data_IF_996219518644
#
_entry.id   IF_996219518644
#
_cell.length_a   1.000
_cell.length_b   1.000
_cell.length_c   1.000
_cell.angle_alpha   90.00
_cell.angle_beta   90.00
_cell.angle_gamma   90.00
#
_symmetry.space_group_name_H-M   'P 1'
#
loop_
_entity.id
_entity.type
_entity.pdbx_description
1 polymer ?
#
# COMPACT_ATOMS: atom_id res chain seq x y z
N UNK A 1 44.71 -73.32 18.02
CA UNK A 1 46.06 -73.28 17.43
C UNK A 1 46.31 -72.67 16.46
N UNK A 2 46.48 -71.68 16.43
CA UNK A 2 47.86 -70.92 15.35
C UNK A 2 47.54 -69.23 15.83
N UNK A 3 49.35 -68.94 15.74
CA UNK A 3 49.67 -68.01 16.10
C UNK A 3 50.01 -67.68 14.72
N UNK A 4 49.90 -65.86 14.58
CA UNK A 4 50.02 -65.12 13.31
C UNK A 4 50.84 -63.61 14.19
N UNK A 5 51.92 -63.68 14.24
CA UNK A 5 52.96 -62.56 14.95
C UNK A 5 53.27 -61.86 13.64
N UNK A 6 53.08 -60.42 13.37
CA UNK A 6 54.11 -59.50 12.52
C UNK A 6 54.25 -57.97 13.53
N UNK A 7 55.30 -57.49 13.51
CA UNK A 7 55.69 -56.86 14.65
C UNK A 7 55.61 -55.18 13.79
N UNK A 8 55.65 -54.19 14.48
CA UNK A 8 55.40 -52.83 14.48
C UNK A 8 56.49 -51.76 13.43
N UNK A 9 56.07 -50.85 12.85
CA UNK A 9 56.61 -49.95 12.12
C UNK A 9 56.13 -48.89 12.45
N UNK A 10 57.31 -48.48 13.76
CA UNK A 10 57.33 -46.83 14.13
C UNK A 10 58.35 -46.23 12.92
N UNK A 11 57.52 -45.30 12.22
CA UNK A 11 57.89 -43.96 11.95
C UNK A 11 57.41 -42.62 12.57
N UNK A 12 57.90 -42.04 13.14
CA UNK A 12 57.28 -41.02 13.58
C UNK A 12 57.93 -39.54 12.33
N UNK A 13 56.94 -38.97 12.10
CA UNK A 13 57.65 -37.70 12.04
C UNK A 13 56.65 -36.52 12.17
N UNK A 14 56.57 -35.36 12.76
CA UNK A 14 55.80 -33.80 12.57
C UNK A 14 54.29 -34.16 12.86
N UNK A 15 54.22 -33.92 14.28
CA UNK A 15 53.11 -32.71 14.81
C UNK A 15 53.44 -31.80 13.81
N UNK A 16 52.96 -31.17 12.50
CA UNK A 16 52.11 -29.75 12.17
C UNK A 16 50.76 -29.97 12.73
N UNK A 17 50.73 -29.06 14.06
CA UNK A 17 49.03 -28.53 14.43
C UNK A 17 48.99 -27.75 13.42
N UNK A 18 48.37 -27.63 12.58
CA UNK A 18 48.06 -26.51 11.30
C UNK A 18 46.58 -26.23 12.73
N UNK A 19 47.11 -25.17 13.25
CA UNK A 19 45.37 -24.55 13.68
C UNK A 19 44.57 -23.68 12.84
N UNK A 20 44.13 -24.75 12.00
CA UNK A 20 42.88 -24.25 10.44
C UNK A 20 41.98 -23.50 12.09
N UNK A 21 42.34 -22.09 12.15
CA UNK A 21 41.04 -21.31 12.66
C UNK A 21 40.62 -20.91 11.52
N UNK A 22 39.11 -21.76 12.01
CA UNK A 22 38.11 -21.40 11.47
C UNK A 22 37.31 -20.27 12.22
N UNK A 23 38.06 -18.75 11.04
CA UNK A 23 37.02 -17.36 11.40
C UNK A 23 35.73 -18.25 10.98
N UNK A 24 34.87 -17.61 12.03
CA UNK A 24 33.41 -17.79 11.12
C UNK A 24 33.37 -16.57 10.36
N UNK A 25 32.88 -16.39 8.92
CA UNK A 25 32.85 -15.18 8.12
C UNK A 25 31.74 -14.90 9.03
N UNK A 26 31.99 -13.65 9.90
CA UNK A 26 30.58 -13.16 10.00
C UNK A 26 30.63 -12.34 8.93
N UNK A 27 29.01 -13.20 8.60
CA UNK A 27 28.07 -12.28 7.59
C UNK A 27 27.73 -10.68 7.99
N UNK A 28 28.87 -10.23 7.40
CA UNK A 28 28.16 -8.68 7.62
C UNK A 28 27.03 -8.25 6.47
N UNK A 29 25.43 -9.32 7.48
CA UNK A 29 24.43 -8.31 6.74
C UNK A 29 24.84 -7.41 6.86
N UNK A 30 24.52 -6.48 6.28
CA UNK A 30 24.11 -4.43 6.39
C UNK A 30 23.07 -4.45 7.45
N UNK A 31 23.18 -4.63 8.77
CA UNK A 31 22.47 -3.85 9.86
C UNK A 31 21.80 -3.16 9.38
N UNK A 32 20.95 -2.63 8.29
CA UNK A 32 19.99 -1.57 7.91
C UNK A 32 19.27 -1.85 7.39
N UNK A 33 18.28 -2.68 7.51
CA UNK A 33 16.42 -2.83 6.80
C UNK A 33 16.22 -1.74 7.49
N UNK A 34 16.17 -0.34 6.64
CA UNK A 34 15.61 0.75 7.39
C UNK A 34 13.94 0.58 8.26
N UNK A 35 14.01 1.00 8.74
CA UNK A 35 12.29 0.91 9.30
C UNK A 35 11.30 1.08 8.42
N UNK A 36 10.96 0.89 7.48
CA UNK A 36 10.45 0.68 6.13
C UNK A 36 9.82 -0.82 6.33
N UNK A 37 9.37 -1.36 7.10
CA UNK A 37 9.18 -2.71 6.77
C UNK A 37 7.48 -2.61 7.21
N UNK A 38 6.93 -2.60 5.51
CA UNK A 38 5.95 -3.07 5.73
C UNK A 38 5.06 -1.79 5.32
N UNK A 39 4.95 -1.29 3.92
CA UNK A 39 3.07 -0.26 2.98
C UNK A 39 3.59 1.31 3.71
N UNK A 40 3.28 1.95 3.22
CA UNK A 40 3.21 3.50 2.92
C UNK A 40 3.67 4.44 4.27
N UNK A 41 3.93 5.68 4.18
CA UNK A 41 3.86 6.47 5.38
C UNK A 41 3.62 8.13 4.61
N UNK A 42 3.25 8.85 5.99
CA UNK A 42 2.96 10.46 5.38
C UNK A 42 3.52 11.12 4.20
N UNK A 43 5.21 10.40 4.31
CA UNK A 43 5.78 11.29 3.16
C UNK A 43 5.46 11.08 1.91
N UNK A 44 4.59 9.70 1.18
CA UNK A 44 4.30 9.49 -0.04
C UNK A 44 3.69 10.28 -0.64
N UNK A 45 2.64 11.40 0.03
CA UNK A 45 2.03 12.63 -0.75
C UNK A 45 2.67 12.87 -1.76
N UNK A 46 3.68 12.95 -1.48
CA UNK A 46 4.97 13.92 -2.05
C UNK A 46 5.32 13.24 -3.30
N UNK A 47 5.11 12.09 -3.46
CA UNK A 47 5.25 11.15 -5.06
C UNK A 47 4.14 11.24 -5.56
N UNK A 48 2.61 10.99 -4.60
CA UNK A 48 1.34 11.25 -5.68
C UNK A 48 1.46 12.77 -5.87
N UNK A 49 1.46 13.60 -5.38
CA UNK A 49 1.86 14.97 -5.83
C UNK A 49 2.81 15.16 -7.02
N UNK A 50 3.52 14.81 -7.20
CA UNK A 50 4.53 14.25 -8.15
C UNK A 50 4.10 13.95 -9.49
N UNK A 51 3.92 12.23 -9.16
CA UNK A 51 2.75 11.39 -10.36
C UNK A 51 1.64 12.27 -10.85
N UNK A 52 1.07 12.71 -10.03
CA UNK A 52 -0.70 13.54 -10.37
C UNK A 52 -0.10 15.14 -11.16
N UNK A 53 0.71 15.44 -11.25
CA UNK A 53 1.13 16.68 -12.18
C UNK A 53 1.14 16.69 -13.66
N UNK A 54 1.62 15.33 -14.34
CA UNK A 54 1.61 14.73 -15.64
C UNK A 54 -0.04 14.71 -15.53
N UNK A 55 -0.80 14.68 -15.35
CA UNK A 55 -1.92 14.65 -15.65
C UNK A 55 -2.65 16.04 -15.22
N UNK A 56 -2.18 17.19 -14.95
CA UNK A 56 -2.35 18.33 -14.96
C UNK A 56 -3.63 18.51 -13.40
N UNK A 57 -3.37 17.13 -12.16
CA UNK A 57 -4.04 17.16 -11.70
C UNK A 57 -3.23 17.68 -10.08
N UNK A 58 -3.14 18.49 -9.24
CA UNK A 58 -2.62 19.02 -8.16
C UNK A 58 -3.11 18.54 -7.00
N UNK A 59 -1.71 18.41 -6.00
CA UNK A 59 -2.39 18.13 -4.68
C UNK A 59 -1.93 19.12 -3.80
N UNK A 60 -3.00 19.41 -3.04
CA UNK A 60 -2.17 20.52 -1.77
C UNK A 60 -1.21 19.91 -0.60
N UNK A 61 -0.57 20.68 -0.02
CA UNK A 61 -0.02 20.08 1.32
C UNK A 61 -0.71 20.11 2.27
N UNK A 62 0.31 18.63 2.99
CA UNK A 62 -0.97 17.58 4.09
C UNK A 62 -0.71 18.96 5.24
N UNK A 63 -2.21 19.07 5.41
CA UNK A 63 -2.78 19.53 7.11
C UNK A 63 -2.86 18.53 7.76
N UNK A 64 -2.40 19.03 9.37
CA UNK A 64 -2.58 17.71 9.99
C UNK A 64 -3.68 17.65 11.02
N UNK A 65 -4.28 16.82 11.29
CA UNK A 65 -5.98 16.84 12.01
C UNK A 65 -5.65 16.08 13.23
N UNK A 66 -5.45 16.36 14.51
CA UNK A 66 -5.27 15.83 15.83
C UNK A 66 -6.41 15.64 16.63
N UNK A 67 -7.39 16.55 16.25
CA UNK A 67 -8.95 16.71 17.65
C UNK A 67 -9.60 16.32 16.72
N UNK A 68 -10.77 16.32 17.95
CA UNK A 68 -11.98 15.25 17.36
C UNK A 68 -12.55 15.55 16.09
N UNK A 69 -12.17 15.96 15.06
CA UNK A 69 -12.62 15.68 14.04
C UNK A 69 -12.09 15.12 12.97
N UNK A 70 -11.09 14.51 13.35
CA UNK A 70 -10.13 13.21 12.66
C UNK A 70 -11.53 12.03 11.90
N UNK A 71 -12.69 11.47 12.72
CA UNK A 71 -13.16 11.04 12.64
C UNK A 71 -13.91 11.09 11.06
N UNK A 72 -14.28 12.84 10.96
CA UNK A 72 -14.76 13.09 9.36
C UNK A 72 -13.63 12.57 8.01
N UNK A 73 -12.18 12.53 8.43
CA UNK A 73 -11.45 12.70 7.19
C UNK A 73 -10.91 11.10 7.13
N UNK A 74 -10.34 10.09 8.51
CA UNK A 74 -9.96 9.29 8.82
C UNK A 74 -10.41 8.39 9.40
N UNK A 75 -11.78 8.08 9.01
CA UNK A 75 -12.36 6.40 9.68
C UNK A 75 -12.34 5.38 8.61
N UNK A 76 -12.32 4.29 8.92
CA UNK A 76 -12.50 2.98 8.39
C UNK A 76 -13.36 1.99 8.98
N UNK A 77 -13.79 1.02 8.52
CA UNK A 77 -14.48 -0.27 9.01
C UNK A 77 -13.73 -1.93 9.47
N UNK A 78 -12.96 -2.49 10.25
CA UNK A 78 -12.73 -3.33 10.60
C UNK A 78 -13.69 -4.57 11.06
N UNK A 79 -13.82 -5.40 10.27
CA UNK A 79 -14.57 -6.29 10.79
C UNK A 79 -15.99 -5.99 11.04
N UNK A 80 -16.83 -4.95 10.64
CA UNK A 80 -17.44 -4.05 10.61
C UNK A 80 -17.88 -3.04 11.68
N UNK A 81 -16.82 -2.91 12.03
CA UNK A 81 -16.78 -1.85 13.24
C UNK A 81 -15.93 -0.69 13.10
N UNK A 82 -16.18 0.26 13.32
CA UNK A 82 -15.53 1.47 13.02
C UNK A 82 -14.18 1.89 13.71
N UNK A 83 -13.59 2.15 13.26
CA UNK A 83 -11.95 2.53 13.66
C UNK A 83 -11.61 4.19 13.45
N UNK A 84 -11.07 4.69 14.70
CA UNK A 84 -10.58 6.03 14.57
C UNK A 84 -9.13 6.04 14.76
N UNK A 85 -8.52 6.47 13.44
CA UNK A 85 -6.56 6.81 14.31
C UNK A 85 -6.58 7.82 14.99
N UNK A 86 -5.89 8.01 15.55
CA UNK A 86 -4.97 9.24 16.51
C UNK A 86 -4.42 10.41 15.59
N UNK A 87 -3.58 9.94 14.59
CA UNK A 87 -3.38 11.21 13.77
C UNK A 87 -4.06 11.09 12.39
N UNK A 88 -4.20 12.06 11.56
CA UNK A 88 -4.50 11.79 10.14
C UNK A 88 -3.94 13.20 9.48
N UNK A 89 -3.65 12.44 8.01
CA UNK A 89 -3.08 14.25 7.29
C UNK A 89 -4.35 14.22 6.29
N UNK A 90 -4.99 15.08 6.11
CA UNK A 90 -5.63 15.64 4.59
C UNK A 90 -4.86 16.63 3.83
N UNK A 91 -5.28 16.37 2.20
CA UNK A 91 -4.88 17.19 1.48
C UNK A 91 -5.87 17.36 0.37
N UNK A 92 -6.36 18.47 -0.54
CA UNK A 92 -7.31 18.74 -1.07
C UNK A 92 -6.49 18.37 -2.74
N UNK A 93 -7.23 17.37 -3.91
CA UNK A 93 -6.88 17.49 -5.05
C UNK A 93 -7.73 18.40 -5.51
N UNK A 94 -7.09 18.82 -6.62
CA UNK A 94 -7.77 20.16 -7.26
C UNK A 94 -7.28 19.53 -8.77
N UNK A 95 -8.27 20.00 -9.86
CA UNK A 95 -7.89 20.25 -11.03
C UNK A 95 -7.46 21.28 -11.35
N UNK A 96 -7.16 21.43 -13.11
CA UNK A 96 -6.20 22.48 -13.65
C UNK A 96 -6.50 23.85 -13.58
N UNK A 97 -8.07 24.08 -13.18
CA UNK A 97 -8.32 25.72 -12.76
C UNK A 97 -8.56 25.65 -11.46
N UNK A 98 -7.93 24.97 -10.57
CA UNK A 98 -7.44 24.77 -9.05
C UNK A 98 -9.53 24.83 -8.39
N UNK A 99 -10.15 23.96 -8.83
CA UNK A 99 -11.40 23.82 -8.11
C UNK A 99 -10.95 21.88 -7.32
N UNK A 100 -11.43 22.17 -6.15
CA UNK A 100 -11.48 20.78 -5.65
C UNK A 100 -12.14 19.65 -6.25
N UNK A 101 -11.71 18.99 -6.33
CA UNK A 101 -12.42 17.85 -6.44
C UNK A 101 -12.13 16.44 -5.74
N UNK A 102 -11.80 16.38 -4.43
CA UNK A 102 -11.70 15.54 -3.56
C UNK A 102 -10.81 15.70 -2.91
N UNK A 103 -10.40 14.78 -1.60
CA UNK A 103 -9.38 14.72 -1.02
C UNK A 103 -8.53 13.63 -0.82
N UNK A 104 -6.89 13.52 -0.10
CA UNK A 104 -6.61 12.29 -0.15
C UNK A 104 -5.97 12.46 1.70
N UNK A 105 -6.47 11.09 2.41
CA UNK A 105 -6.47 11.22 3.58
C UNK A 105 -5.14 10.32 4.13
N UNK A 106 -4.27 10.64 4.74
CA UNK A 106 -3.84 9.33 5.32
C UNK A 106 -3.49 9.46 6.90
N UNK A 107 -4.01 7.98 7.64
CA UNK A 107 -4.12 8.12 8.95
C UNK A 107 -3.60 6.60 9.76
N UNK A 108 -3.43 6.59 10.98
CA UNK A 108 -2.89 6.06 11.94
C UNK A 108 -2.16 6.88 13.32
N UNK A 109 -0.97 6.19 13.86
CA UNK A 109 -0.36 7.04 14.71
C UNK A 109 0.98 8.36 14.25
N UNK A 110 1.05 9.04 14.72
CA UNK A 110 2.39 9.81 13.87
C UNK A 110 3.60 9.18 13.28
N UNK A 111 3.21 7.97 13.83
CA UNK A 111 4.51 7.07 13.36
C UNK A 111 4.66 6.37 12.37
N UNK A 112 3.24 5.43 12.50
CA UNK A 112 2.88 4.57 11.85
C UNK A 112 1.42 4.69 10.86
N UNK A 113 1.11 5.12 9.84
CA UNK A 113 0.21 5.17 9.26
C UNK A 113 0.03 3.86 8.39
N UNK A 114 -1.73 3.49 9.07
CA UNK A 114 -2.36 2.07 8.96
C UNK A 114 -3.07 2.51 7.71
N UNK A 115 -4.18 3.11 7.30
CA UNK A 115 -5.12 3.69 6.21
C UNK A 115 -5.02 5.06 5.56
N UNK A 116 -4.96 4.91 4.26
CA UNK A 116 -5.62 5.68 3.03
C UNK A 116 -6.73 5.97 3.03
N UNK A 117 -7.04 7.16 2.74
CA UNK A 117 -8.83 7.49 2.01
C UNK A 117 -8.71 8.38 1.07
N UNK A 118 -8.79 8.56 0.05
CA UNK A 118 -9.20 8.94 -1.69
C UNK A 118 -10.38 9.15 -2.02
N UNK A 119 -11.42 10.34 -1.40
CA UNK A 119 -12.59 10.79 -1.71
C UNK A 119 -12.28 11.32 -3.12
N UNK A 120 -13.02 11.13 -4.08
CA UNK A 120 -13.63 12.26 -5.04
C UNK A 120 -14.81 11.97 -5.37
N UNK A 121 -14.88 12.98 -5.46
CA UNK A 121 -17.15 13.51 -5.78
C UNK A 121 -17.03 14.09 -7.47
N UNK A 122 -17.84 13.79 -8.08
CA UNK A 122 -18.12 13.52 -9.37
C UNK A 122 -19.75 13.91 -9.36
N UNK A 123 -20.17 14.61 -10.77
CA UNK A 123 -21.63 14.48 -11.22
C UNK A 123 -22.36 13.70 -11.65
N UNK A 124 -21.43 12.75 -12.20
CA UNK A 124 -21.45 11.07 -12.86
C UNK A 124 -20.32 10.59 -13.04
N UNK A 125 -20.40 9.07 -13.23
CA UNK A 125 -18.87 8.18 -13.33
C UNK A 125 -17.88 8.66 -14.60
N UNK A 126 -18.86 9.27 -15.05
CA UNK A 126 -18.69 9.35 -16.78
C UNK A 126 -17.55 11.10 -16.85
N UNK A 127 -17.89 11.85 -16.19
CA UNK A 127 -17.36 13.35 -16.52
C UNK A 127 -16.40 13.43 -15.93
N UNK A 128 -15.54 12.93 -15.15
CA UNK A 128 -14.21 12.72 -14.45
C UNK A 128 -13.61 11.62 -14.53
N UNK A 129 -14.14 10.78 -15.37
CA UNK A 129 -13.24 9.27 -15.82
C UNK A 129 -11.92 8.93 -15.49
N UNK A 130 -11.28 9.67 -16.76
CA UNK A 130 -10.22 9.92 -16.97
C UNK A 130 -9.13 10.29 -15.34
N UNK A 131 -9.64 11.52 -15.10
CA UNK A 131 -8.97 12.10 -14.12
C UNK A 131 -9.12 11.38 -12.99
N UNK A 132 -10.17 10.87 -12.59
CA UNK A 132 -10.81 9.69 -11.20
C UNK A 132 -9.60 8.40 -11.45
N UNK A 133 -9.49 7.99 -12.77
CA UNK A 133 -8.29 6.70 -12.67
C UNK A 133 -7.42 6.93 -12.88
N UNK A 134 -6.61 8.22 -13.36
CA UNK A 134 -5.09 8.47 -13.08
C UNK A 134 -4.93 9.03 -11.37
N UNK A 135 -6.44 9.50 -10.65
CA UNK A 135 -5.94 9.59 -9.02
C UNK A 135 -5.57 8.44 -8.29
N UNK A 136 -7.11 7.42 -8.85
CA UNK A 136 -6.91 6.04 -8.29
C UNK A 136 -5.64 5.45 -8.01
N UNK A 137 -5.39 5.40 -9.59
CA UNK A 137 -4.14 4.58 -10.12
C UNK A 137 -2.95 5.01 -9.34
N UNK A 138 -2.42 6.21 -9.62
CA UNK A 138 -1.32 6.85 -8.93
C UNK A 138 -1.52 6.35 -7.49
N UNK A 139 -2.49 6.59 -6.28
CA UNK A 139 -2.66 6.30 -5.32
C UNK A 139 -2.23 4.91 -4.68
N UNK A 140 -3.11 4.01 -5.75
CA UNK A 140 -2.64 2.54 -5.37
C UNK A 140 -1.10 2.26 -5.62
N UNK A 141 -0.28 2.28 -6.88
CA UNK A 141 0.62 2.10 -7.39
C UNK A 141 1.42 2.95 -6.40
N UNK A 142 1.19 4.04 -5.90
CA UNK A 142 2.23 4.60 -4.72
C UNK A 142 2.42 3.68 -3.26
N UNK A 143 0.86 3.71 -2.77
CA UNK A 143 0.86 3.22 -1.34
C UNK A 143 0.55 1.78 -1.33
N UNK A 144 0.39 0.97 -2.62
CA UNK A 144 0.57 -0.33 -2.57
C UNK A 144 1.96 -0.94 -3.22
N UNK A 145 1.75 -0.75 -4.72
CA UNK A 145 2.99 -1.54 -5.02
C UNK A 145 2.26 -1.18 -6.31
N UNK A 146 3.72 -1.02 -7.66
CA UNK A 146 3.45 -1.17 -9.30
C UNK A 146 3.59 -2.76 -9.54
N UNK A 147 3.24 -3.46 -8.58
CA UNK A 147 2.72 -4.92 -9.01
C UNK A 147 1.83 -5.46 -9.18
N UNK A 148 0.87 -4.56 -9.84
CA UNK A 148 -0.59 -5.47 -10.17
C UNK A 148 -0.60 -6.25 -11.23
N UNK A 149 0.32 -6.21 -11.73
CA UNK A 149 0.22 -6.81 -12.97
C UNK A 149 0.99 -8.06 -13.11
N UNK A 150 1.78 -7.98 -11.66
CA UNK A 150 2.22 -9.62 -11.23
C UNK A 150 1.67 -10.68 -10.33
N UNK A 151 0.60 -10.13 -9.94
CA UNK A 151 -0.43 -10.85 -9.19
C UNK A 151 -1.66 -11.43 -9.99
N UNK A 152 -1.62 -12.36 -10.56
CA UNK A 152 -2.89 -13.18 -11.58
C UNK A 152 -4.01 -13.38 -10.24
N UNK A 153 -3.57 -13.43 -9.06
CA UNK A 153 -4.90 -13.64 -8.02
C UNK A 153 -5.63 -12.73 -7.99
N UNK A 154 -5.62 -11.40 -8.30
CA UNK A 154 -6.18 -10.15 -8.13
C UNK A 154 -7.95 -10.39 -9.22
N UNK A 155 -7.26 -11.01 -10.83
CA UNK A 155 -8.91 -11.39 -11.71
C UNK A 155 -9.03 -10.09 -12.39
N UNK A 156 -8.02 -9.30 -12.21
CA UNK A 156 -7.85 -7.72 -13.26
C UNK A 156 -6.60 -7.66 -13.83
N UNK A 157 -6.88 -7.43 -14.87
CA UNK A 157 -5.50 -6.92 -15.32
C UNK A 157 -4.19 -5.99 -15.82
N UNK A 158 -5.01 -4.80 -15.20
CA UNK A 158 -4.79 -3.59 -14.39
C UNK A 158 -5.62 -2.93 -13.99
N UNK A 159 -5.39 -2.01 -12.83
CA UNK A 159 -6.04 -0.95 -11.77
C UNK A 159 -7.37 -0.37 -12.82
N UNK A 160 -7.26 0.72 -13.43
CA UNK A 160 -8.08 0.51 -14.59
C UNK A 160 -9.43 -0.35 -15.07
N UNK A 161 -8.65 -1.19 -15.34
CA UNK A 161 -9.70 -2.83 -16.03
C UNK A 161 -10.63 -2.76 -14.76
N UNK A 162 -10.03 -3.16 -13.33
CA UNK A 162 -10.78 -3.36 -11.90
C UNK A 162 -11.98 -1.75 -12.25
N UNK A 163 -11.74 -0.56 -11.66
CA UNK A 163 -12.66 0.46 -12.53
C UNK A 163 -13.42 0.67 -12.91
N UNK A 164 -13.03 -0.12 -14.04
CA UNK A 164 -14.46 -0.03 -15.10
C UNK A 164 -15.40 -1.08 -14.74
N UNK A 165 -14.66 -2.26 -14.42
CA UNK A 165 -15.32 -3.23 -14.04
C UNK A 165 -16.89 -2.92 -12.75
N UNK A 166 -16.55 -2.41 -11.86
CA UNK A 166 -16.78 -2.04 -10.62
C UNK A 166 -18.09 -0.63 -11.19
N UNK A 167 -17.34 0.52 -12.01
CA UNK A 167 -18.38 1.65 -12.69
C UNK A 167 -19.27 0.47 -13.28
N UNK A 168 -19.12 -0.01 -14.27
CA UNK A 168 -19.92 -1.06 -15.03
C UNK A 168 -21.22 -1.71 -14.02
N UNK A 169 -20.83 -2.17 -13.26
CA UNK A 169 -21.97 -3.25 -11.86
C UNK A 169 -22.17 -2.28 -11.51
N UNK A 170 -22.00 -1.04 -11.01
CA UNK A 170 -22.87 0.57 -10.56
C UNK A 170 -24.29 0.63 -11.37
N UNK A 171 -23.83 1.14 -12.65
CA UNK A 171 -24.78 0.82 -13.37
C UNK A 171 -25.59 0.15 -13.27
N UNK A 172 -25.35 -0.97 -13.81
CA UNK A 172 -25.76 -2.15 -14.12
C UNK A 172 -27.03 -2.74 -12.56
N UNK A 173 -26.58 -2.42 -11.35
CA UNK A 173 -27.16 -2.69 -10.57
C UNK A 173 -28.24 -1.57 -10.23
N UNK A 174 -28.84 -0.38 -10.98
CA UNK A 174 -29.93 0.77 -10.71
C UNK A 174 -29.33 1.51 -9.98
N UNK A 175 -27.68 1.87 -10.14
CA UNK A 175 -27.17 2.96 -9.36
C UNK A 175 -27.18 2.70 -7.92
N UNK A 176 -27.18 1.64 -6.92
CA UNK A 176 -27.30 1.25 -5.88
C UNK A 176 -25.54 1.58 -4.98
N UNK A 177 -25.93 1.97 -4.05
CA UNK A 177 -24.38 1.91 -3.41
C UNK A 177 -23.65 0.63 -3.43
N UNK A 178 -22.51 0.87 -4.21
CA UNK A 178 -21.18 -0.55 -4.74
C UNK A 178 -20.58 -0.70 -3.74
N UNK A 179 -19.68 -2.23 -3.38
CA UNK A 179 -18.31 -2.33 -2.74
C UNK A 179 -17.28 -3.16 -3.62
N UNK A 180 -16.29 -2.66 -3.76
CA UNK A 180 -15.66 -3.85 -4.34
C UNK A 180 -14.14 -4.02 -3.71
N UNK A 181 -13.72 -4.97 -3.17
CA UNK A 181 -12.61 -5.44 -2.37
C UNK A 181 -11.48 -5.90 -3.40
N UNK A 182 -10.18 -5.86 -3.10
CA UNK A 182 -9.11 -6.42 -3.14
C UNK A 182 -8.20 -6.93 -2.03
N UNK A 183 -8.36 -7.91 -2.14
CA UNK A 183 -7.32 -9.02 -0.06
C UNK A 183 -6.38 -8.87 -0.66
N UNK A 184 -5.15 -8.76 0.21
CA UNK A 184 -4.09 -9.32 0.36
C UNK A 184 -2.69 -8.72 -0.58
N UNK A 185 -3.27 -7.60 -1.65
CA UNK A 185 -2.46 -7.04 -2.42
C UNK A 185 -1.34 -6.21 -1.65
N UNK A 186 0.19 -6.86 -1.82
CA UNK A 186 1.10 -6.22 -1.10
C UNK A 186 1.29 -6.11 0.49
N UNK A 187 0.63 -7.21 1.15
CA UNK A 187 -0.12 -7.24 2.62
C UNK A 187 -0.92 -5.61 2.45
N UNK A 188 -1.61 -5.97 2.32
CA UNK A 188 -2.69 -4.76 2.38
C UNK A 188 -4.25 -4.97 1.51
N UNK A 189 -5.37 -3.98 1.93
CA UNK A 189 -6.50 -4.29 1.75
C UNK A 189 -7.38 -3.26 0.81
N UNK A 190 -7.70 -3.68 -0.22
CA UNK A 190 -7.77 -2.26 -1.14
C UNK A 190 -9.54 -2.18 -1.45
N UNK A 191 -10.50 -1.30 -0.93
CA UNK A 191 -11.74 -1.27 -0.82
C UNK A 191 -12.29 0.33 -2.12
N UNK A 192 -12.59 -0.36 -2.91
CA UNK A 192 -13.42 1.11 -3.55
C UNK A 192 -14.70 0.78 -3.45
N UNK A 193 -15.52 2.06 -3.41
CA UNK A 193 -16.94 2.26 -2.86
C UNK A 193 -17.61 3.09 -3.98
N UNK A 194 -18.74 3.19 -4.09
CA UNK A 194 -19.66 4.06 -5.31
C UNK A 194 -20.50 4.33 -4.12
N UNK A 195 -20.77 5.52 -3.98
CA UNK A 195 -22.54 6.09 -3.19
C UNK A 195 -22.53 7.31 -4.25
N UNK A 196 -23.70 6.92 -4.38
CA UNK A 196 -25.01 7.83 -4.94
C UNK A 196 -25.37 8.95 -3.88
N UNK A 197 -25.26 9.85 -4.35
CA UNK A 197 -26.15 11.17 -3.78
C UNK A 197 -27.03 12.02 -4.59
N UNK A 198 -27.66 12.97 -3.83
CA UNK A 198 -28.83 13.78 -4.54
C UNK A 198 -28.50 13.84 -5.63
N UNK A 199 -27.27 14.77 -6.18
CA UNK A 199 -26.90 15.17 -7.36
C UNK A 199 -25.19 14.63 -7.77
N UNK A 200 -24.89 13.88 -7.37
CA UNK A 200 -23.50 13.85 -7.27
C UNK A 200 -23.07 12.04 -6.85
N UNK A 201 -21.83 11.76 -7.21
CA UNK A 201 -21.36 10.22 -7.19
C UNK A 201 -20.37 10.22 -6.28
N UNK A 202 -20.14 10.04 -5.02
CA UNK A 202 -18.85 9.90 -4.01
C UNK A 202 -18.40 8.78 -4.70
N UNK A 203 -16.73 8.61 -5.12
CA UNK A 203 -16.33 7.67 -5.08
C UNK A 203 -15.04 7.60 -4.41
N UNK A 204 -14.60 6.30 -3.31
CA UNK A 204 -14.01 6.44 -2.10
C UNK A 204 -13.22 5.22 -2.03
N UNK A 205 -11.68 5.54 -2.19
CA UNK A 205 -11.13 4.63 -2.22
C UNK A 205 -10.03 4.18 -0.82
N UNK A 206 -10.42 3.29 -0.16
CA UNK A 206 -9.78 3.00 1.05
C UNK A 206 -8.48 1.93 1.01
N UNK A 207 -7.57 1.92 1.42
CA UNK A 207 -6.46 1.52 1.45
C UNK A 207 -6.04 0.94 2.96
N UNK A 208 -5.74 0.07 3.50
CA UNK A 208 -5.56 -0.34 5.14
C UNK A 208 -4.76 -1.23 4.86
N UNK A 209 -3.41 -1.26 5.93
CA UNK A 209 -2.58 -2.19 6.12
C UNK A 209 -3.23 -3.33 7.30
N UNK A 210 -2.67 -4.50 6.68
CA UNK A 210 -2.93 -5.68 7.95
C UNK A 210 -1.65 -4.84 9.66
N UNK A 211 -2.72 -5.10 10.43
CA UNK A 211 -2.26 -4.80 11.87
C UNK A 211 -1.97 -5.26 12.36
#
# INVERSE_FOLDING_TARGET
MNKLIIIPIILGIAAIVSYSMLIPEESSEPLTTPIYNSGFTYYDIETIQTSLKEYDIFVSSPTAITDHTISQYCTFFEKGLPRNVEYCTTTAVLDSDGNTIGNINIGGSTASPILAIANLETDTLESDKETTYAIFTTVIQTLVCDCWEEEESIGFETIPDWLDTVHTFYYDSDERNIKSKIDNLADTEILFEITSKDNSVLQTLIITKHV
#
